data_IF_125983792089
#
_entry.id   IF_125983792089
#
_cell.length_a   1.000
_cell.length_b   1.000
_cell.length_c   1.000
_cell.angle_alpha   90.00
_cell.angle_beta   90.00
_cell.angle_gamma   90.00
#
_symmetry.space_group_name_H-M   'P 1'
#
loop_
_entity.id
_entity.type
_entity.pdbx_description
1 polymer ?
#
# COMPACT_ATOMS: atom_id res chain seq x y z
N UNK A 1 14.61 -15.23 30.92
CA UNK A 1 15.12 -14.16 29.92
C UNK A 1 14.68 -14.06 28.58
N UNK A 2 13.80 -15.27 27.83
CA UNK A 2 14.63 -15.29 26.58
C UNK A 2 12.76 -15.31 26.26
N UNK A 3 11.41 -15.74 27.59
CA UNK A 3 10.28 -15.75 26.97
C UNK A 3 9.71 -14.21 27.30
N UNK A 4 10.61 -13.30 27.94
CA UNK A 4 10.44 -12.07 28.38
C UNK A 4 11.04 -11.31 27.05
N UNK A 5 11.77 -11.60 26.47
CA UNK A 5 12.32 -10.75 25.14
C UNK A 5 11.58 -11.15 24.54
N UNK A 6 10.77 -11.96 24.21
CA UNK A 6 9.47 -12.67 23.15
C UNK A 6 8.18 -11.56 23.15
N UNK A 7 8.08 -11.16 24.42
CA UNK A 7 6.90 -10.77 25.23
C UNK A 7 7.29 -9.28 24.92
N UNK A 8 7.99 -8.67 25.29
CA UNK A 8 8.49 -7.34 24.62
C UNK A 8 8.56 -7.47 23.51
N UNK A 9 8.50 -8.07 22.81
CA UNK A 9 9.05 -7.86 20.93
C UNK A 9 7.32 -7.89 20.47
N UNK A 10 6.68 -8.70 20.86
CA UNK A 10 5.31 -8.80 20.70
C UNK A 10 4.35 -7.57 20.97
N UNK A 11 4.64 -6.79 22.05
CA UNK A 11 3.79 -5.81 22.78
C UNK A 11 4.39 -4.32 22.09
N UNK A 12 5.71 -4.42 21.39
CA UNK A 12 6.50 -3.86 20.49
C UNK A 12 5.52 -3.60 19.24
N UNK A 13 5.82 -4.96 18.23
CA UNK A 13 5.00 -5.08 17.08
C UNK A 13 3.47 -4.34 17.32
N UNK A 14 3.31 -4.75 18.37
CA UNK A 14 1.65 -4.65 18.66
C UNK A 14 1.13 -2.91 18.67
N UNK A 15 2.08 -2.48 19.52
CA UNK A 15 2.21 -1.49 19.57
C UNK A 15 2.28 -0.16 18.36
N UNK A 16 3.04 -0.64 17.28
CA UNK A 16 3.26 0.03 16.58
C UNK A 16 2.00 -0.39 15.59
N UNK A 17 1.60 -1.39 15.35
CA UNK A 17 0.61 -1.74 14.70
C UNK A 17 -0.26 -0.71 14.91
N UNK A 18 -0.65 -0.76 16.04
CA UNK A 18 -2.12 0.06 17.00
C UNK A 18 -1.87 1.54 16.32
N UNK A 19 -0.78 1.66 16.38
CA UNK A 19 -0.74 3.32 16.35
C UNK A 19 -0.68 3.36 15.35
N UNK A 20 -0.75 2.41 13.98
CA UNK A 20 -0.56 3.65 12.95
C UNK A 20 -2.02 3.17 12.15
N UNK A 21 -2.89 2.49 12.80
CA UNK A 21 -4.79 2.28 12.60
C UNK A 21 -5.51 4.00 12.98
N UNK A 22 -4.22 4.74 13.31
CA UNK A 22 -5.02 6.20 14.03
C UNK A 22 -5.55 6.74 11.92
N UNK A 23 -6.37 7.46 12.14
CA UNK A 23 -7.11 7.51 10.78
C UNK A 23 -7.35 6.37 9.79
N UNK A 24 -7.79 5.36 9.36
CA UNK A 24 -7.44 4.52 9.05
C UNK A 24 -8.60 4.70 8.00
N UNK A 25 -9.69 5.06 8.32
CA UNK A 25 -10.90 5.08 6.96
C UNK A 25 -11.11 6.92 6.74
N UNK A 26 -9.76 7.52 6.71
CA UNK A 26 -9.85 9.11 6.42
C UNK A 26 -9.59 8.65 4.73
N UNK A 27 -10.16 9.90 4.27
CA UNK A 27 -10.18 10.18 2.69
C UNK A 27 -8.63 10.39 2.43
N UNK A 28 -8.45 9.55 0.80
CA UNK A 28 -7.41 9.74 0.23
C UNK A 28 -6.95 11.65 0.15
N UNK A 29 -7.98 12.49 -0.04
CA UNK A 29 -8.37 13.70 -0.85
C UNK A 29 -7.35 14.59 0.28
N UNK A 30 -6.13 14.95 0.70
CA UNK A 30 -5.94 15.88 1.40
C UNK A 30 -4.54 16.93 0.23
N UNK A 31 -4.15 17.85 0.76
CA UNK A 31 -3.51 18.82 0.31
C UNK A 31 -2.35 18.38 -0.36
N UNK A 32 -1.42 17.15 -0.05
CA UNK A 32 -0.56 16.95 -1.04
C UNK A 32 -0.21 15.08 -1.15
N UNK A 33 -1.56 14.42 -0.89
CA UNK A 33 -1.94 13.02 -1.52
C UNK A 33 -1.89 12.32 -2.81
N UNK A 34 -1.60 13.29 -4.03
CA UNK A 34 -1.27 12.93 -5.54
C UNK A 34 -1.03 11.56 -5.45
N UNK A 35 0.65 11.25 -4.57
CA UNK A 35 1.11 10.23 -4.46
C UNK A 35 -0.18 9.05 -4.21
N UNK A 36 -0.70 9.04 -3.12
CA UNK A 36 -1.62 7.92 -2.13
C UNK A 36 -2.73 7.64 -3.49
N UNK A 37 -3.34 9.07 -3.96
CA UNK A 37 -4.56 9.08 -5.05
C UNK A 37 -3.85 8.25 -6.19
N UNK A 38 -2.53 8.34 -7.35
CA UNK A 38 -2.07 8.14 -8.20
C UNK A 38 -2.22 6.34 -7.29
N UNK A 39 -1.42 5.67 -6.33
CA UNK A 39 -1.19 4.27 -6.50
C UNK A 39 -2.63 3.85 -6.03
N UNK A 40 -3.61 4.63 -5.78
CA UNK A 40 -5.36 3.43 -5.36
C UNK A 40 -5.53 3.64 -6.72
N UNK A 41 -5.29 4.75 -7.43
CA UNK A 41 -5.54 5.21 -8.81
C UNK A 41 -5.15 3.70 -9.99
N UNK A 42 -4.24 2.99 -9.80
CA UNK A 42 -3.58 2.00 -10.65
C UNK A 42 -3.97 0.99 -9.50
N UNK A 43 -4.18 0.71 -8.54
CA UNK A 43 -5.12 -0.46 -7.67
C UNK A 43 -6.45 -0.84 -8.19
N UNK A 44 -7.35 0.31 -8.55
CA UNK A 44 -8.80 0.55 -8.93
C UNK A 44 -8.95 0.33 -10.46
N UNK A 45 -7.36 0.62 -10.82
CA UNK A 45 -7.04 0.23 -12.42
C UNK A 45 -7.22 -1.50 -12.91
N UNK A 46 -6.25 -1.98 -11.75
CA UNK A 46 -6.29 -3.44 -11.88
C UNK A 46 -7.66 -4.56 -11.33
N UNK A 47 -8.38 -3.78 -10.53
CA UNK A 47 -9.61 -4.12 -10.13
C UNK A 47 -10.64 -4.53 -11.10
N UNK A 48 -10.54 -2.98 -12.25
CA UNK A 48 -11.65 -3.25 -13.02
C UNK A 48 -11.27 -3.38 -14.14
N UNK A 49 -10.01 -3.57 -14.82
CA UNK A 49 -10.29 -3.84 -15.93
C UNK A 49 -8.88 -5.43 -16.01
N UNK A 50 -8.78 -5.52 -14.69
CA UNK A 50 -7.49 -7.03 -14.43
C UNK A 50 -5.77 -6.78 -14.20
N UNK A 51 -5.68 -7.57 -13.76
CA UNK A 51 -4.15 -7.53 -13.68
C UNK A 51 -3.06 -7.25 -15.01
N UNK A 52 -3.38 -6.62 -15.32
CA UNK A 52 -1.98 -6.34 -16.94
C UNK A 52 -0.65 -5.50 -15.62
N UNK A 53 -0.03 -6.21 -14.89
CA UNK A 53 0.86 -6.09 -14.02
C UNK A 53 1.97 -5.38 -15.52
N UNK A 54 2.27 -5.81 -16.50
CA UNK A 54 3.33 -4.59 -17.71
C UNK A 54 2.96 -3.52 -18.28
N UNK A 55 1.74 -3.38 -18.33
CA UNK A 55 0.89 -2.18 -18.58
C UNK A 55 -0.22 -1.62 -17.38
N UNK A 56 0.79 -0.71 -16.01
CA UNK A 56 -0.47 -0.77 -15.16
C UNK A 56 -1.05 0.57 -15.88
N UNK A 57 -2.53 0.80 -15.18
CA UNK A 57 -2.62 1.83 -16.05
C UNK A 57 -3.34 2.90 -14.59
N UNK A 58 -3.70 4.56 -15.08
CA UNK A 58 -4.27 5.11 -13.66
C UNK A 58 -5.32 6.25 -14.36
N UNK A 59 -5.89 7.34 -13.83
CA UNK A 59 -6.89 7.70 -14.25
C UNK A 59 -6.30 9.43 -14.38
N UNK A 60 -5.26 9.93 -14.31
CA UNK A 60 -4.36 10.83 -15.12
C UNK A 60 -3.68 10.96 -16.08
N UNK A 61 -4.74 11.55 -17.08
CA UNK A 61 -4.67 11.63 -18.55
C UNK A 61 -3.92 12.41 -18.63
N UNK A 62 -3.83 13.58 -17.62
CA UNK A 62 -2.70 14.89 -18.37
C UNK A 62 -1.39 14.39 -19.35
N UNK A 63 -0.91 15.43 -19.63
CA UNK A 63 0.69 15.05 -19.85
C UNK A 63 1.37 16.05 -19.07
N UNK A 64 0.84 16.00 -18.27
CA UNK A 64 1.78 17.23 -16.56
C UNK A 64 2.85 15.84 -16.21
N UNK A 65 2.61 14.58 -16.13
CA UNK A 65 4.19 13.53 -15.59
C UNK A 65 5.31 12.99 -17.08
N UNK A 66 4.59 13.40 -18.02
CA UNK A 66 5.29 12.90 -19.00
C UNK A 66 6.06 13.86 -20.16
N UNK A 67 4.93 15.48 -20.09
CA UNK A 67 5.03 16.23 -21.25
C UNK A 67 4.58 15.59 -22.34
N UNK A 68 3.73 14.31 -22.70
CA UNK A 68 3.31 13.74 -23.52
C UNK A 68 2.24 13.37 -23.03
N UNK A 69 1.20 13.40 -24.21
CA UNK A 69 -0.61 13.21 -24.29
C UNK A 69 -0.42 11.75 -23.42
N UNK A 70 -1.02 11.20 -22.39
CA UNK A 70 -1.27 9.55 -22.42
C UNK A 70 -2.88 9.30 -22.14
N UNK A 71 -3.46 9.40 -23.34
CA UNK A 71 -4.98 8.99 -23.53
C UNK A 71 -5.45 7.48 -22.99
N UNK A 72 -4.19 7.07 -22.88
CA UNK A 72 -4.46 5.38 -22.47
C UNK A 72 -4.16 5.64 -20.56
N UNK A 73 -3.94 5.69 -20.17
CA UNK A 73 -3.55 6.31 -18.84
C UNK A 73 -2.38 5.44 -18.30
N UNK A 74 -1.51 5.61 -19.08
CA UNK A 74 -0.30 4.29 -18.46
C UNK A 74 0.22 4.97 -17.59
N UNK A 75 1.02 4.45 -16.29
CA UNK A 75 2.05 4.61 -15.38
C UNK A 75 2.93 3.75 -14.96
N UNK A 76 3.77 3.98 -15.99
CA UNK A 76 5.21 3.26 -15.63
C UNK A 76 6.27 4.27 -14.71
N UNK A 77 5.76 4.54 -13.16
CA UNK A 77 7.00 4.49 -12.17
C UNK A 77 7.50 3.78 -11.60
N UNK A 78 6.81 2.71 -10.77
CA UNK A 78 7.10 1.45 -10.21
C UNK A 78 6.68 0.19 -10.44
N UNK A 79 7.24 -0.88 -10.09
CA UNK A 79 6.95 -1.93 -10.36
C UNK A 79 5.50 -2.58 -9.59
N UNK A 80 4.06 -2.61 -9.86
CA UNK A 80 3.48 -2.31 -9.42
C UNK A 80 3.24 -3.49 -8.44
N UNK A 81 4.28 -4.31 -7.56
CA UNK A 81 3.92 -4.91 -6.68
C UNK A 81 2.87 -4.59 -5.32
N UNK A 82 3.00 -3.15 -4.63
CA UNK A 82 1.98 -2.65 -3.84
C UNK A 82 0.62 -2.64 -4.55
N UNK A 83 0.50 -2.52 -5.64
CA UNK A 83 -1.16 -2.48 -6.11
C UNK A 83 -1.45 -3.48 -6.63
N UNK A 84 -0.94 -4.53 -6.71
CA UNK A 84 -1.09 -6.32 -6.95
C UNK A 84 -1.57 -6.49 -5.47
N UNK A 85 -0.94 -6.15 -4.26
CA UNK A 85 -0.85 -6.51 -3.28
C UNK A 85 -2.58 -5.85 -2.77
N UNK A 86 -2.85 -4.64 -2.83
CA UNK A 86 -3.75 -3.90 -2.62
C UNK A 86 -4.95 -4.49 -3.52
N UNK A 87 -5.06 -4.49 -4.34
CA UNK A 87 -6.06 -4.68 -5.74
C UNK A 87 -6.53 -6.40 -5.28
N UNK A 88 -5.10 -7.27 -5.33
CA UNK A 88 -5.55 -8.65 -4.70
C UNK A 88 -6.64 -9.41 -3.58
N UNK A 89 -5.84 -8.36 -2.36
CA UNK A 89 -6.64 -8.43 -1.12
C UNK A 89 -7.54 -7.45 -1.29
N UNK A 90 -8.11 -6.38 -2.19
CA UNK A 90 -9.58 -6.21 -1.93
C UNK A 90 -10.50 -7.26 -3.01
N UNK A 91 -10.70 -7.82 -3.97
CA UNK A 91 -10.95 -8.64 -4.77
C UNK A 91 -10.92 -9.90 -3.84
N UNK A 92 -10.03 -10.95 -3.06
CA UNK A 92 -10.05 -11.82 -2.11
C UNK A 92 -10.93 -11.65 -1.17
N UNK A 93 -11.00 -10.56 -0.53
CA UNK A 93 -12.11 -10.33 0.48
C UNK A 93 -12.88 -9.41 0.95
N UNK A 94 -12.79 -8.42 -0.34
CA UNK A 94 -13.82 -7.02 -0.38
C UNK A 94 -14.43 -6.90 1.02
N UNK A 95 -13.45 -6.80 2.32
CA UNK A 95 -14.62 -6.14 3.61
C UNK A 95 -13.97 -4.85 3.89
N UNK A 96 -12.86 -4.28 3.10
CA UNK A 96 -12.50 -2.68 3.02
C UNK A 96 -12.87 -2.62 2.35
N UNK A 97 -12.62 -0.97 1.76
CA UNK A 97 -12.26 0.00 1.07
C UNK A 97 -11.04 -0.29 0.28
N UNK A 98 -10.70 0.12 -0.70
CA UNK A 98 -9.53 0.06 -1.58
C UNK A 98 -8.24 0.28 -0.87
N UNK A 99 -8.88 1.52 -0.92
CA UNK A 99 -7.91 2.31 0.01
C UNK A 99 -7.22 1.98 1.31
N UNK A 100 -7.96 1.63 2.03
CA UNK A 100 -7.97 0.95 3.46
C UNK A 100 -7.09 -0.47 2.99
N UNK A 101 -7.64 -1.15 2.17
CA UNK A 101 -6.80 -2.21 1.93
C UNK A 101 -4.90 -1.85 1.90
N UNK A 102 -5.10 -0.75 1.14
CA UNK A 102 -3.52 -0.04 0.62
C UNK A 102 -2.83 0.39 1.85
N UNK A 103 -3.98 0.97 2.89
CA UNK A 103 -3.32 0.84 4.28
C UNK A 103 -2.59 0.24 5.46
N UNK A 104 -3.38 -0.87 4.72
CA UNK A 104 -3.10 -2.45 5.53
C UNK A 104 -2.01 -2.96 5.26
N UNK A 105 -1.68 -2.70 4.15
CA UNK A 105 -0.64 -3.33 2.89
C UNK A 105 0.59 -2.49 3.69
N UNK A 106 0.48 -1.11 3.55
CA UNK A 106 1.55 -0.25 4.44
C UNK A 106 1.81 -0.57 6.09
N UNK A 107 0.91 -0.92 6.84
CA UNK A 107 0.91 -0.87 7.88
C UNK A 107 1.42 -2.54 8.49
N UNK A 108 1.58 -3.65 7.24
CA UNK A 108 2.02 -4.91 7.38
C UNK A 108 2.89 -5.05 7.10
N UNK A 109 3.59 -4.24 6.15
CA UNK A 109 4.59 -4.15 5.47
C UNK A 109 5.81 -3.94 6.56
N UNK A 110 5.28 -2.22 7.37
CA UNK A 110 5.99 -2.02 8.16
C UNK A 110 6.29 -2.37 9.52
N UNK A 111 5.25 -3.23 9.73
CA UNK A 111 5.59 -4.33 11.01
C UNK A 111 6.24 -5.14 10.89
N UNK A 112 5.86 -5.88 9.45
CA UNK A 112 7.10 -6.57 9.29
C UNK A 112 8.28 -6.35 8.81
N UNK A 113 8.83 -5.29 8.75
CA UNK A 113 10.15 -4.72 8.67
C UNK A 113 10.98 -4.53 9.74
N UNK A 114 10.34 -4.15 10.54
CA UNK A 114 10.53 -4.04 12.25
C UNK A 114 10.90 -5.29 12.99
N UNK A 115 10.04 -6.34 12.80
CA UNK A 115 10.67 -7.81 12.98
C UNK A 115 11.55 -8.08 12.17
N UNK A 116 11.94 -7.45 11.29
CA UNK A 116 13.58 -8.25 10.43
C UNK A 116 14.25 -7.63 10.67
N UNK A 117 14.46 -6.49 11.04
CA UNK A 117 15.65 -5.21 12.08
C UNK A 117 15.46 -5.66 13.15
N UNK A 118 14.87 -6.81 13.95
CA UNK A 118 15.00 -7.15 15.11
C UNK A 118 16.04 -8.35 14.99
N UNK A 119 15.45 -9.49 14.21
CA UNK A 119 16.11 -10.64 13.79
C UNK A 119 17.62 -10.40 13.14
N UNK A 120 17.55 -9.24 12.37
CA UNK A 120 19.12 -8.26 11.98
C UNK A 120 19.56 -8.45 13.27
N UNK A 121 19.89 -7.39 14.11
CA UNK A 121 20.36 -6.84 15.12
C UNK A 121 20.87 -8.00 16.26
N UNK A 122 19.92 -8.94 16.25
CA UNK A 122 19.44 -9.94 17.17
C UNK A 122 20.81 -10.96 17.17
N UNK A 123 20.91 -11.56 15.54
CA UNK A 123 22.08 -12.60 14.80
C UNK A 123 23.06 -12.15 15.30
#
# INVERSE_FOLDING_TARGET
>A
MAKLKIVLLVLVLLLGFILRLYKFNGPIADWHSWRQSDTSSVSRSFVKDGFDILHPRFHDLSSTPTGRDNPQGYRFVEFPIYNILQAASFEAFGIFSLEEWGRLVTIFSSTLSSLFIYLIVKK
#
